data_IF_759287729241
#
_entry.id   IF_759287729241
#
_cell.length_a   1.000
_cell.length_b   1.000
_cell.length_c   1.000
_cell.angle_alpha   90.00
_cell.angle_beta   90.00
_cell.angle_gamma   90.00
#
_symmetry.space_group_name_H-M   'P 1'
#
loop_
_entity.id
_entity.type
_entity.pdbx_description
1 polymer ?
#
# COMPACT_ATOMS: atom_id res chain seq x y z
N UNK A 1 -3.71 35.29 9.42
CA UNK A 1 -2.32 35.30 9.49
C UNK A 1 -2.25 34.26 8.17
N UNK A 2 -1.02 34.33 7.85
CA UNK A 2 -0.87 33.32 6.99
C UNK A 2 0.28 32.45 6.98
N UNK A 3 0.27 31.36 7.01
CA UNK A 3 0.90 29.79 6.93
C UNK A 3 1.17 28.82 6.03
N UNK A 4 2.51 28.76 5.60
CA UNK A 4 3.16 28.45 4.75
C UNK A 4 4.31 27.51 5.63
N UNK A 5 3.96 26.17 4.67
CA UNK A 5 4.63 24.91 5.34
C UNK A 5 5.49 24.34 3.83
N UNK A 6 5.96 23.72 3.90
CA UNK A 6 7.04 22.65 2.66
C UNK A 6 7.26 21.11 3.33
N UNK A 7 6.79 20.28 2.79
CA UNK A 7 7.18 18.64 3.11
C UNK A 7 7.82 18.12 1.57
N UNK A 8 8.36 17.44 2.29
CA UNK A 8 9.51 16.67 1.37
C UNK A 8 9.14 15.22 1.13
N UNK A 9 8.44 14.63 0.37
CA UNK A 9 7.93 13.03 0.51
C UNK A 9 9.21 11.90 -0.39
N UNK A 10 9.83 11.09 0.31
CA UNK A 10 10.70 9.78 -0.21
C UNK A 10 10.05 9.33 -1.13
N UNK A 11 10.13 8.65 -2.23
CA UNK A 11 9.20 7.53 -2.51
C UNK A 11 9.95 5.95 -3.06
N UNK A 12 9.70 5.16 -3.00
CA UNK A 12 10.21 4.12 -3.56
C UNK A 12 10.49 4.24 -5.12
N UNK A 13 11.02 3.87 -5.77
CA UNK A 13 11.27 4.04 -6.95
C UNK A 13 10.23 3.25 -8.26
N UNK A 14 9.54 4.10 -9.57
CA UNK A 14 8.42 3.72 -9.66
C UNK A 14 8.57 2.36 -10.45
N UNK A 15 9.43 1.59 -10.81
CA UNK A 15 9.77 0.54 -11.31
C UNK A 15 9.52 -1.21 -10.11
N UNK A 16 9.86 -0.29 -9.27
CA UNK A 16 9.73 -1.11 -7.65
C UNK A 16 8.33 -2.00 -7.45
N UNK A 17 8.44 -2.44 -6.67
CA UNK A 17 7.37 -3.39 -5.88
C UNK A 17 7.19 -3.02 -4.51
N UNK A 18 5.67 -2.89 -4.12
CA UNK A 18 5.46 -2.54 -2.27
C UNK A 18 5.01 -4.03 -2.16
N UNK A 19 5.01 -4.62 -0.88
CA UNK A 19 4.27 -5.50 -0.13
C UNK A 19 4.97 -5.72 0.86
N UNK A 20 4.61 -6.85 1.45
CA UNK A 20 5.56 -7.24 3.00
C UNK A 20 6.97 -7.83 2.55
N UNK A 21 7.69 -7.48 3.44
CA UNK A 21 9.35 -7.79 3.46
C UNK A 21 9.29 -8.92 3.47
N UNK A 22 10.23 -9.97 2.75
CA UNK A 22 10.16 -11.30 2.64
C UNK A 22 10.81 -11.95 3.93
N UNK A 23 11.35 -11.31 4.88
CA UNK A 23 11.85 -11.73 6.33
C UNK A 23 10.55 -11.47 7.46
N UNK A 24 9.74 -10.92 6.77
CA UNK A 24 8.48 -10.50 8.05
C UNK A 24 7.57 -11.69 7.67
N UNK A 25 7.26 -12.36 6.61
CA UNK A 25 6.62 -13.51 6.20
C UNK A 25 6.83 -14.98 6.93
N UNK A 26 6.19 -15.34 7.75
CA UNK A 26 6.49 -16.77 8.25
C UNK A 26 5.62 -17.62 8.52
N UNK A 27 5.50 -18.82 8.65
CA UNK A 27 4.74 -19.99 9.15
C UNK A 27 3.47 -19.14 10.22
N UNK A 28 3.95 -18.15 11.70
CA UNK A 28 2.84 -17.61 11.87
C UNK A 28 2.67 -16.62 12.05
N UNK A 29 3.38 -15.81 10.96
CA UNK A 29 3.08 -14.18 10.24
C UNK A 29 2.33 -14.52 8.83
N UNK A 30 1.44 -14.99 8.02
CA UNK A 30 1.47 -14.94 6.47
C UNK A 30 1.46 -13.67 6.07
N UNK A 31 1.10 -13.54 4.97
CA UNK A 31 1.21 -12.64 3.75
C UNK A 31 -0.35 -12.15 3.95
N UNK A 32 -0.65 -10.53 4.60
CA UNK A 32 -1.75 -10.60 4.36
C UNK A 32 -1.96 -9.48 3.50
N UNK A 33 -1.07 -9.14 2.99
CA UNK A 33 -1.00 -7.99 1.85
C UNK A 33 -0.69 -8.50 0.35
N UNK A 34 -1.00 -8.36 -0.50
CA UNK A 34 -1.06 -8.69 -2.06
C UNK A 34 0.74 -7.61 -2.14
N UNK A 35 1.67 -8.46 -3.00
CA UNK A 35 2.55 -7.74 -3.46
C UNK A 35 2.25 -6.85 -5.08
N UNK A 36 2.61 -5.78 -5.20
CA UNK A 36 1.54 -4.72 -6.39
C UNK A 36 2.80 -3.61 -6.79
N UNK A 37 3.00 -3.42 -7.74
CA UNK A 37 4.16 -2.47 -8.70
C UNK A 37 3.52 -1.15 -7.37
N UNK A 38 5.06 0.04 -7.33
CA UNK A 38 4.60 1.39 -7.05
C UNK A 38 3.75 2.11 -8.37
N UNK A 39 3.78 1.49 -9.64
CA UNK A 39 2.80 1.89 -10.80
C UNK A 39 1.69 1.56 -10.38
N UNK A 40 1.13 0.46 -10.25
CA UNK A 40 -0.09 -0.04 -9.70
C UNK A 40 -0.93 0.37 -8.59
N UNK A 41 -0.01 0.46 -7.43
CA UNK A 41 -0.30 1.48 -6.30
C UNK A 41 -0.73 3.09 -6.21
N UNK A 42 -0.17 3.63 -6.94
CA UNK A 42 -0.05 5.04 -6.88
C UNK A 42 -1.48 4.91 -7.91
N UNK A 43 -1.45 4.26 -8.85
CA UNK A 43 -2.98 4.31 -10.03
C UNK A 43 -4.14 4.24 -8.98
N UNK A 44 -4.28 2.78 -8.21
CA UNK A 44 -5.15 2.73 -7.71
C UNK A 44 -5.29 3.65 -6.38
N UNK A 45 -4.47 4.08 -5.87
CA UNK A 45 -4.48 4.90 -4.83
C UNK A 45 -5.07 6.39 -4.94
N UNK A 46 -4.70 6.96 -6.25
CA UNK A 46 -5.53 7.94 -6.90
C UNK A 46 -6.57 8.52 -7.76
N UNK A 47 -7.17 6.86 -8.08
CA UNK A 47 -8.21 6.90 -9.22
C UNK A 47 -9.37 6.45 -8.34
N UNK A 48 -9.32 6.09 -6.81
CA UNK A 48 -10.06 5.31 -6.36
C UNK A 48 -11.19 6.53 -5.70
N UNK A 49 -12.30 6.14 -5.76
CA UNK A 49 -13.28 7.27 -5.21
C UNK A 49 -13.14 6.93 -3.08
N UNK A 50 -13.29 8.26 -2.76
CA UNK A 50 -13.22 8.59 -1.39
C UNK A 50 -14.71 7.52 -0.72
N UNK A 51 -14.52 5.89 -0.45
CA UNK A 51 -15.26 5.33 0.24
C UNK A 51 -15.13 5.12 1.43
N UNK A 52 -14.38 6.51 2.47
CA UNK A 52 -13.90 6.18 3.72
C UNK A 52 -12.94 4.41 4.06
N UNK A 53 -12.44 3.60 3.47
CA UNK A 53 -11.45 2.73 3.64
C UNK A 53 -10.22 3.56 3.18
N UNK A 54 -9.51 2.97 3.22
CA UNK A 54 -7.62 3.07 3.23
C UNK A 54 -7.71 2.38 1.60
N UNK A 55 -7.11 2.75 0.62
CA UNK A 55 -6.57 1.73 -0.68
C UNK A 55 -5.93 0.88 0.21
N UNK A 56 -4.82 1.01 0.84
CA UNK A 56 -4.53 -0.17 2.00
C UNK A 56 -5.25 -1.75 1.99
N UNK A 57 -6.69 -1.38 2.09
CA UNK A 57 -7.84 -2.36 2.53
C UNK A 57 -8.37 -2.75 1.12
N UNK A 58 -8.00 -2.64 0.32
CA UNK A 58 -7.99 -3.02 -1.11
C UNK A 58 -6.60 -4.28 -1.81
N UNK A 59 -5.71 -3.85 -1.07
CA UNK A 59 -4.71 -4.66 -1.19
C UNK A 59 -4.64 -5.94 -0.11
N UNK A 60 -5.56 -6.25 0.75
CA UNK A 60 -5.30 -6.95 1.90
C UNK A 60 -6.05 -8.59 0.94
N UNK A 61 -5.06 -9.77 1.45
CA UNK A 61 -5.33 -10.81 0.93
C UNK A 61 -6.96 -11.13 1.80
N UNK A 62 -7.99 -12.47 1.76
CA UNK A 62 -8.87 -12.47 2.08
C UNK A 62 -8.41 -13.87 2.41
N UNK A 63 -8.74 -14.05 3.74
CA UNK A 63 -8.52 -15.05 4.53
C UNK A 63 -9.69 -15.93 3.70
N UNK A 64 -9.67 -17.07 3.76
CA UNK A 64 -10.69 -18.27 2.94
C UNK A 64 -10.60 -18.55 4.81
N UNK A 65 -12.03 -18.39 5.00
CA UNK A 65 -12.00 -19.39 6.85
C UNK A 65 -12.34 -20.94 6.04
N UNK A 66 -11.55 -21.62 6.46
CA UNK A 66 -12.14 -23.24 6.20
C UNK A 66 -12.18 -23.51 8.00
#
# INVERSE_FOLDING_TARGET
MEMLSIACFHSPKYDGEIGLAASMITEETPAVFKKVTIREFYNGLFSRQLDSKAYIDTLKIQQKEN
#
